data_IF_999996216438
#
_entry.id   IF_999996216438
#
_cell.length_a   1.000
_cell.length_b   1.000
_cell.length_c   1.000
_cell.angle_alpha   90.00
_cell.angle_beta   90.00
_cell.angle_gamma   90.00
#
_symmetry.space_group_name_H-M   'P 1'
#
loop_
_entity.id
_entity.type
_entity.pdbx_description
1 polymer ?
#
# COMPACT_ATOMS: atom_id res chain seq x y z
N UNK A 1 34.89 0.83 -7.51
CA UNK A 1 33.43 0.95 -6.57
C UNK A 1 33.01 -0.29 -6.58
N UNK A 2 33.38 -1.54 -7.58
CA UNK A 2 32.80 -3.02 -7.63
C UNK A 2 33.50 -3.79 -6.57
N UNK A 3 35.01 -3.46 -6.76
CA UNK A 3 35.96 -4.08 -5.53
C UNK A 3 36.03 -3.53 -4.43
N UNK A 4 35.79 -2.02 -3.92
CA UNK A 4 36.26 -1.17 -2.77
C UNK A 4 35.16 -0.50 -2.65
N UNK A 5 33.73 -1.16 -3.25
CA UNK A 5 32.38 -0.23 -2.13
C UNK A 5 31.65 -1.15 -0.87
N UNK A 6 30.90 -1.53 -0.56
CA UNK A 6 30.61 -2.68 0.89
C UNK A 6 30.24 -3.78 -0.08
N UNK A 7 31.44 -4.44 -0.22
CA UNK A 7 31.76 -5.78 -0.73
C UNK A 7 31.14 -7.22 0.52
N UNK A 8 30.52 -7.80 -0.11
CA UNK A 8 29.79 -8.94 0.27
C UNK A 8 30.98 -10.04 0.35
N UNK A 9 31.00 -10.70 -0.62
CA UNK A 9 32.44 -11.59 -1.25
C UNK A 9 33.08 -10.80 -2.36
N UNK A 10 34.70 -10.96 -1.78
CA UNK A 10 35.71 -10.64 -2.56
C UNK A 10 36.65 -11.92 -2.60
N UNK A 11 37.66 -12.10 -4.09
CA UNK A 11 38.18 -12.80 -4.66
C UNK A 11 39.35 -12.71 -3.39
N UNK A 12 40.19 -11.75 -2.47
CA UNK A 12 40.79 -11.30 -1.90
C UNK A 12 40.84 -11.40 -0.24
N UNK A 13 39.28 -11.11 0.29
CA UNK A 13 39.25 -11.15 1.32
C UNK A 13 37.54 -11.88 1.61
N UNK A 14 36.94 -12.55 2.14
CA UNK A 14 35.87 -13.07 2.67
C UNK A 14 35.14 -12.22 3.27
N UNK A 15 34.06 -11.19 3.47
CA UNK A 15 33.75 -10.40 4.08
C UNK A 15 32.08 -11.19 4.18
N UNK A 16 31.83 -10.96 5.56
CA UNK A 16 30.66 -11.52 5.92
C UNK A 16 30.27 -10.13 6.38
N UNK A 17 28.59 -10.57 5.35
CA UNK A 17 26.96 -9.59 6.01
C UNK A 17 26.69 -10.10 7.00
N UNK A 18 26.77 -9.51 8.35
CA UNK A 18 26.59 -9.44 9.10
C UNK A 18 24.45 -9.43 9.45
N UNK A 19 23.92 -9.72 9.54
CA UNK A 19 22.52 -9.90 9.86
C UNK A 19 22.00 -9.50 11.11
N UNK A 20 21.33 -8.46 11.40
CA UNK A 20 20.86 -7.85 12.72
C UNK A 20 19.24 -8.31 12.56
N UNK A 21 19.07 -8.96 13.76
CA UNK A 21 17.37 -9.40 13.76
C UNK A 21 16.43 -8.01 13.80
N UNK A 22 15.50 -8.44 13.11
CA UNK A 22 14.39 -7.35 13.20
C UNK A 22 12.81 -7.95 13.45
N UNK A 23 12.00 -7.25 14.09
CA UNK A 23 10.55 -7.51 14.22
C UNK A 23 9.82 -6.46 13.15
N UNK A 24 8.70 -6.65 12.85
CA UNK A 24 7.74 -5.77 12.01
C UNK A 24 6.36 -5.47 13.02
N UNK A 25 6.33 -4.16 12.51
CA UNK A 25 5.02 -3.81 13.30
C UNK A 25 4.04 -2.79 12.74
N UNK A 26 2.90 -2.78 12.86
CA UNK A 26 1.76 -2.20 11.56
C UNK A 26 1.59 -0.75 12.57
N UNK A 27 1.50 0.56 12.11
CA UNK A 27 1.31 1.71 13.08
C UNK A 27 0.24 1.99 12.01
N UNK A 28 -0.92 2.69 12.60
CA UNK A 28 -1.83 3.24 12.03
C UNK A 28 -1.37 5.15 12.10
N UNK A 29 -1.53 5.55 10.97
CA UNK A 29 -0.68 6.97 10.24
C UNK A 29 -2.88 7.47 10.44
N UNK A 30 -2.31 8.89 10.58
CA UNK A 30 -3.49 10.20 10.81
C UNK A 30 -4.00 10.27 9.28
N UNK A 31 -4.97 10.46 8.93
CA UNK A 31 -5.07 11.20 7.22
C UNK A 31 -5.38 12.89 7.38
N UNK A 32 -4.91 13.69 6.95
CA UNK A 32 -5.12 14.86 7.36
C UNK A 32 -5.60 15.33 5.97
N UNK A 33 -6.72 16.03 6.16
CA UNK A 33 -8.04 16.40 4.66
C UNK A 33 -9.45 15.79 5.06
N UNK A 34 -9.74 16.03 4.00
CA UNK A 34 -11.22 14.80 3.78
C UNK A 34 -10.62 13.88 3.65
N UNK A 35 -11.20 12.69 4.53
CA UNK A 35 -11.38 11.16 4.39
C UNK A 35 -12.56 10.71 4.10
N UNK A 36 -12.98 11.23 2.86
CA UNK A 36 -14.16 10.90 2.40
C UNK A 36 -13.87 10.27 0.98
N UNK A 37 -14.44 9.32 0.94
CA UNK A 37 -14.55 8.57 -0.49
C UNK A 37 -14.94 8.98 -1.95
N UNK A 38 -15.55 10.32 -0.98
CA UNK A 38 -15.96 11.39 -2.45
C UNK A 38 -15.21 12.49 -3.10
N UNK A 39 -14.36 11.97 -3.78
CA UNK A 39 -13.51 12.86 -4.80
C UNK A 39 -12.47 13.62 -3.74
N UNK A 40 -12.65 13.61 -2.33
CA UNK A 40 -11.64 14.19 -1.48
C UNK A 40 -10.19 14.35 -1.85
N UNK A 41 -9.62 14.76 -1.38
CA UNK A 41 -7.88 14.70 -0.95
C UNK A 41 -7.49 14.71 0.44
N UNK A 42 -6.72 13.93 0.78
CA UNK A 42 -6.26 13.62 2.29
C UNK A 42 -4.50 13.41 1.84
N UNK A 43 -3.94 14.02 3.10
CA UNK A 43 -2.40 13.68 2.92
C UNK A 43 -2.10 13.33 4.59
N UNK A 44 -0.82 12.12 4.91
CA UNK A 44 -0.57 11.26 5.69
C UNK A 44 0.89 11.61 5.66
N UNK A 45 1.51 11.79 6.61
CA UNK A 45 3.05 11.43 6.93
C UNK A 45 3.08 10.66 7.93
N UNK A 46 4.32 9.74 7.41
CA UNK A 46 4.52 8.69 7.83
C UNK A 46 5.37 9.29 8.89
N UNK A 47 4.98 8.60 9.59
CA UNK A 47 5.58 8.79 11.53
C UNK A 47 6.92 8.07 11.58
N UNK A 48 8.25 8.67 11.79
CA UNK A 48 9.52 7.87 11.94
C UNK A 48 9.52 7.37 13.70
N UNK A 49 8.60 6.50 13.58
CA UNK A 49 8.63 5.67 14.99
C UNK A 49 9.25 4.35 14.16
N UNK A 50 9.62 3.79 13.29
CA UNK A 50 10.55 2.54 12.70
C UNK A 50 11.34 3.36 11.61
N UNK A 51 12.78 2.78 11.72
CA UNK A 51 13.67 2.31 10.52
C UNK A 51 13.42 2.51 9.53
N UNK A 52 12.72 1.55 8.92
CA UNK A 52 12.34 1.15 7.86
C UNK A 52 11.10 0.93 7.29
N UNK A 53 10.14 1.33 6.46
CA UNK A 53 9.06 1.12 5.66
C UNK A 53 8.80 -0.07 4.89
N UNK A 54 8.61 -1.11 4.87
CA UNK A 54 8.10 -1.99 4.51
C UNK A 54 6.92 -2.09 3.26
N UNK A 55 5.49 -1.91 4.00
CA UNK A 55 4.59 -2.05 3.18
C UNK A 55 3.39 -0.92 3.90
N UNK A 56 2.80 -0.46 2.95
CA UNK A 56 1.66 0.56 3.09
C UNK A 56 0.34 -0.29 2.50
N UNK A 57 -0.61 -0.07 3.65
CA UNK A 57 -2.03 -0.69 3.23
C UNK A 57 -2.79 0.88 3.37
N UNK A 58 -3.66 1.08 2.56
CA UNK A 58 -5.05 2.10 2.92
C UNK A 58 -6.28 0.67 3.93
N UNK A 59 -6.53 0.96 4.42
CA UNK A 59 -8.21 0.24 5.03
C UNK A 59 -9.19 1.43 4.90
N UNK A 60 -10.05 0.32 4.93
CA UNK A 60 -11.34 1.53 5.06
C UNK A 60 -12.61 0.66 6.18
N UNK A 61 -13.68 1.49 6.90
CA UNK A 61 -14.02 0.31 7.75
C UNK A 61 -15.63 0.54 7.10
N UNK A 62 -15.78 0.90 5.63
CA UNK A 62 -17.20 0.78 5.41
C UNK A 62 -18.03 -0.33 4.73
N UNK A 63 -19.04 -0.22 5.48
CA UNK A 63 -20.02 -1.27 4.78
C UNK A 63 -20.23 -0.78 3.11
N UNK A 64 -20.62 -2.64 2.53
CA UNK A 64 -20.47 -2.75 1.38
C UNK A 64 -19.52 -2.64 0.18
N UNK A 65 -18.27 -2.34 0.34
CA UNK A 65 -17.08 -2.63 -0.72
C UNK A 65 -16.81 -3.34 -1.08
N UNK A 66 -17.26 -2.86 -2.55
CA UNK A 66 -16.88 -4.17 -3.50
C UNK A 66 -15.60 -4.22 -4.21
N UNK A 67 -14.77 -3.40 -4.30
CA UNK A 67 -13.79 -3.01 -4.67
C UNK A 67 -13.10 -2.00 -4.41
N UNK A 68 -12.12 -2.58 -3.48
CA UNK A 68 -11.14 -1.77 -2.87
C UNK A 68 -10.27 -0.81 -3.61
N UNK A 69 -9.87 -1.48 -4.55
CA UNK A 69 -9.19 -0.57 -5.49
C UNK A 69 -9.37 0.39 -6.20
N UNK A 70 -10.85 0.89 -6.11
CA UNK A 70 -11.26 2.20 -6.41
C UNK A 70 -11.06 3.06 -5.09
N UNK A 71 -10.87 2.86 -4.14
CA UNK A 71 -11.26 3.24 -3.14
C UNK A 71 -10.10 4.46 -3.16
N UNK A 72 -9.14 4.55 -3.59
CA UNK A 72 -7.57 5.44 -3.68
C UNK A 72 -7.98 5.62 -5.21
N UNK A 73 -8.55 6.26 -5.75
CA UNK A 73 -7.85 7.28 -7.33
C UNK A 73 -6.63 7.21 -7.59
N UNK A 74 -5.61 7.95 -6.97
CA UNK A 74 -4.45 8.35 -7.16
C UNK A 74 -3.84 8.41 -5.45
N UNK A 75 -3.04 8.10 -5.69
CA UNK A 75 -1.37 8.38 -4.50
C UNK A 75 -0.51 8.86 -5.06
N UNK A 76 0.18 9.84 -4.76
CA UNK A 76 1.10 10.00 -4.57
C UNK A 76 2.27 10.43 -3.83
N UNK A 77 3.42 9.89 -3.90
CA UNK A 77 4.58 9.94 -2.69
C UNK A 77 5.64 11.44 -2.87
N UNK A 78 5.86 12.22 -1.84
CA UNK A 78 6.55 13.16 -1.88
C UNK A 78 7.46 12.65 -0.66
N UNK A 79 8.63 13.32 -0.69
CA UNK A 79 9.97 13.17 -0.29
C UNK A 79 10.47 14.44 0.17
N UNK A 80 10.75 15.19 1.25
CA UNK A 80 10.74 16.69 1.09
C UNK A 80 10.52 18.12 0.14
N UNK A 81 9.48 17.35 0.28
CA UNK A 81 8.59 18.45 -0.82
C UNK A 81 8.68 18.21 -2.28
N UNK A 82 9.16 17.11 -2.72
CA UNK A 82 9.75 16.35 -4.22
C UNK A 82 8.76 15.79 -4.12
N UNK A 83 7.88 14.90 -5.59
CA UNK A 83 6.77 14.11 -5.67
C UNK A 83 8.28 13.38 -6.32
N UNK A 84 8.24 12.09 -5.73
CA UNK A 84 8.98 11.00 -6.15
C UNK A 84 8.08 9.62 -7.42
N UNK A 85 7.07 9.21 -6.56
CA UNK A 85 6.72 8.74 -7.41
C UNK A 85 4.84 8.85 -7.10
N UNK A 86 4.48 8.62 -8.22
CA UNK A 86 2.69 8.59 -8.55
C UNK A 86 1.89 7.41 -9.05
N UNK A 87 0.81 7.16 -8.70
CA UNK A 87 0.35 5.56 -8.74
C UNK A 87 -1.53 6.11 -9.33
N UNK A 88 -1.67 5.43 -10.05
CA UNK A 88 -3.06 5.84 -10.47
C UNK A 88 -3.62 4.19 -10.19
N UNK A 89 -5.25 4.22 -9.47
CA UNK A 89 -6.26 3.09 -9.56
C UNK A 89 -5.57 1.90 -10.76
N UNK A 90 -5.81 2.41 -11.83
CA UNK A 90 -5.51 1.11 -12.87
C UNK A 90 -4.03 0.20 -12.62
N UNK A 91 -2.94 1.29 -12.67
CA UNK A 91 -1.57 1.27 -12.09
C UNK A 91 -1.54 -0.56 -10.92
N UNK A 92 -2.70 -0.60 -9.57
CA UNK A 92 -2.70 -1.46 -8.95
C UNK A 92 -3.41 -2.65 -9.78
N UNK A 93 -4.42 -1.76 -10.13
CA UNK A 93 -5.06 -3.37 -10.61
C UNK A 93 -4.33 -4.16 -11.90
N UNK A 94 -3.24 -3.21 -12.80
CA UNK A 94 -2.47 -4.15 -13.53
C UNK A 94 -1.23 -4.94 -12.93
N UNK A 95 -1.06 -4.05 -12.15
CA UNK A 95 0.09 -4.80 -11.32
C UNK A 95 -0.25 -5.96 -10.59
N UNK A 96 -1.11 -6.29 -9.65
CA UNK A 96 -1.53 -7.16 -9.17
C UNK A 96 -2.04 -8.07 -10.00
N UNK A 97 -3.19 -8.19 -11.64
CA UNK A 97 -3.02 -9.20 -12.32
C UNK A 97 -1.73 -9.65 -12.91
N UNK A 98 -0.65 -9.12 -12.92
CA UNK A 98 0.86 -9.33 -13.35
C UNK A 98 1.82 -10.31 -12.73
N UNK A 99 1.40 -9.54 -11.08
CA UNK A 99 2.14 -9.92 -10.21
C UNK A 99 2.13 -10.92 -9.23
N UNK A 100 0.89 -11.47 -9.27
CA UNK A 100 -0.22 -12.01 -8.33
C UNK A 100 -0.15 -13.78 -8.38
N UNK A 101 0.39 -14.50 -7.91
CA UNK A 101 0.10 -15.88 -8.32
C UNK A 101 -1.44 -16.16 -7.88
N UNK A 102 -1.58 -17.00 -8.37
CA UNK A 102 -3.01 -17.79 -8.98
C UNK A 102 -3.10 -18.40 -7.22
N UNK A 103 -2.59 -18.64 -6.54
CA UNK A 103 -2.36 -19.19 -5.31
C UNK A 103 -2.88 -18.02 -4.36
N UNK A 104 -2.52 -16.74 -4.73
CA UNK A 104 -2.41 -15.91 -3.40
C UNK A 104 -3.91 -15.01 -4.21
N UNK A 105 -4.24 -14.78 -5.50
CA UNK A 105 -5.33 -14.01 -5.92
C UNK A 105 -6.56 -14.00 -5.10
N UNK A 106 -7.24 -14.62 -4.97
CA UNK A 106 -8.27 -15.57 -3.87
C UNK A 106 -7.87 -14.29 -2.69
N UNK A 107 -6.89 -14.46 -1.80
CA UNK A 107 -6.78 -13.75 -0.60
C UNK A 107 -6.50 -12.80 -0.63
N UNK A 108 -6.06 -12.16 -1.90
CA UNK A 108 -5.68 -10.64 -2.19
C UNK A 108 -6.94 -10.40 -2.77
N UNK A 109 -8.02 -10.85 -3.32
CA UNK A 109 -9.30 -9.98 -3.66
C UNK A 109 -10.50 -10.61 -2.42
N UNK A 110 -9.78 -10.79 -1.63
CA UNK A 110 -10.61 -11.12 -0.14
C UNK A 110 -10.26 -9.75 0.28
N UNK A 111 -9.00 -9.43 0.55
CA UNK A 111 -8.14 -8.35 1.24
C UNK A 111 -9.02 -7.28 1.17
N UNK A 112 -8.97 -6.66 -0.70
CA UNK A 112 -9.76 -5.87 -1.60
C UNK A 112 -11.82 -6.24 -1.67
N UNK A 113 -11.73 -6.90 -0.70
CA UNK A 113 -13.32 -6.68 -0.62
C UNK A 113 -14.24 -7.16 -2.32
N UNK A 114 -13.65 -7.60 -3.14
CA UNK A 114 -13.56 -8.08 -4.56
C UNK A 114 -14.66 -9.49 -4.40
N UNK A 115 -14.70 -10.26 -3.40
CA UNK A 115 -15.18 -11.53 -3.34
C UNK A 115 -16.05 -11.28 -1.81
N UNK A 116 -16.83 -11.47 -2.14
CA UNK A 116 -18.08 -11.04 -1.07
C UNK A 116 -17.91 -12.78 -0.30
N UNK A 117 -18.00 -13.24 0.69
CA UNK A 117 -18.12 -14.59 1.65
C UNK A 117 -19.04 -14.87 0.91
N UNK A 118 -18.93 -16.02 -0.10
CA UNK A 118 -19.78 -17.00 -0.60
C UNK A 118 -20.50 -17.04 0.50
N UNK A 119 -21.81 -17.17 0.24
CA UNK A 119 -23.13 -18.14 0.85
C UNK A 119 -24.17 -16.97 0.96
N UNK A 120 -24.68 -15.85 0.50
CA UNK A 120 -25.77 -15.01 0.70
C UNK A 120 -26.03 -14.38 -0.54
N UNK A 121 -27.05 -14.58 -1.00
CA UNK A 121 -27.44 -13.64 -2.27
C UNK A 121 -27.73 -12.52 -2.00
N UNK A 122 -26.84 -11.63 -1.64
CA UNK A 122 -27.16 -10.28 -0.84
C UNK A 122 -24.98 -10.26 -0.60
N UNK A 123 -24.51 -8.97 -1.65
CA UNK A 123 -23.42 -8.58 -1.05
C UNK A 123 -23.33 -7.59 0.18
N UNK A 124 -23.23 -8.56 1.09
CA UNK A 124 -22.68 -7.87 1.94
C UNK A 124 -21.13 -7.45 1.99
N UNK A 125 -20.85 -6.41 1.45
CA UNK A 125 -19.20 -6.06 1.44
C UNK A 125 -18.32 -6.25 2.35
N UNK A 126 -17.63 -6.67 2.50
CA UNK A 126 -16.82 -7.00 3.82
C UNK A 126 -16.43 -5.82 4.28
N UNK A 127 -16.92 -5.79 6.12
CA UNK A 127 -16.83 -4.32 6.77
C UNK A 127 -15.64 -4.11 6.78
N UNK A 128 -14.30 -4.98 6.53
CA UNK A 128 -12.99 -4.26 6.71
C UNK A 128 -11.99 -4.44 5.68
N UNK A 129 -12.22 -3.24 4.58
CA UNK A 129 -10.88 -3.69 3.52
C UNK A 129 -9.84 -3.67 3.77
N UNK A 130 -8.62 -3.90 3.21
CA UNK A 130 -6.90 -3.66 3.44
C UNK A 130 -6.75 -3.60 1.50
N UNK A 131 -6.52 -2.40 0.90
CA UNK A 131 -5.59 -2.32 0.01
C UNK A 131 -4.16 -2.20 -0.01
N UNK A 132 -3.68 -3.05 -0.60
CA UNK A 132 -1.87 -2.85 -0.57
C UNK A 132 -1.76 -1.86 -1.36
N UNK A 133 -0.65 -0.79 -1.11
CA UNK A 133 -0.16 -0.03 -2.26
C UNK A 133 1.27 0.08 -2.43
N UNK A 134 1.36 -0.60 -3.78
CA UNK A 134 2.28 -1.09 -4.59
C UNK A 134 3.64 -0.15 -4.79
N UNK A 135 4.34 0.52 -4.19
CA UNK A 135 5.44 1.49 -4.19
C UNK A 135 6.49 0.21 -4.64
N UNK A 136 8.18 1.17 -5.06
CA UNK A 136 9.17 0.08 -5.37
C UNK A 136 9.48 -0.85 -3.85
N UNK A 137 9.30 0.57 -2.57
CA UNK A 137 9.65 -0.56 -1.43
C UNK A 137 8.75 -1.09 -0.68
N UNK A 138 7.32 -1.58 -1.44
CA UNK A 138 6.73 -2.10 -1.00
C UNK A 138 6.72 -3.66 -1.10
N UNK A 139 7.83 -3.76 -2.17
CA UNK A 139 7.73 -5.08 -3.46
C UNK A 139 8.72 -5.94 -2.82
N UNK A 140 9.58 -5.53 -2.14
CA UNK A 140 10.69 -6.54 -1.72
C UNK A 140 11.21 -6.07 -0.34
N UNK A 141 11.27 -6.62 0.39
CA UNK A 141 12.03 -6.43 2.49
C UNK A 141 13.09 -5.43 1.85
N UNK A 142 14.29 -5.83 0.88
CA UNK A 142 15.65 -5.36 0.81
C UNK A 142 15.69 -4.07 0.16
N UNK A 143 14.20 -3.47 -0.40
CA UNK A 143 13.85 -2.21 -0.70
C UNK A 143 13.37 -1.40 -0.11
N UNK A 144 13.25 -2.14 1.42
CA UNK A 144 12.34 -0.89 2.38
C UNK A 144 12.93 0.72 2.15
N UNK A 145 11.96 1.61 2.13
CA UNK A 145 12.00 2.92 2.24
C UNK A 145 13.65 3.43 3.52
N UNK A 146 14.25 3.89 3.78
CA UNK A 146 15.26 4.02 5.06
C UNK A 146 14.76 4.99 5.69
N UNK A 147 13.70 5.34 6.48
CA UNK A 147 13.44 6.57 7.64
C UNK A 147 14.66 7.54 8.31
N UNK A 148 15.46 6.34 8.35
CA UNK A 148 16.78 7.17 9.34
C UNK A 148 17.58 7.82 8.67
N UNK A 149 17.65 7.24 6.93
CA UNK A 149 18.21 8.07 6.13
C UNK A 149 17.46 9.14 5.70
N UNK A 150 16.48 9.44 5.65
CA UNK A 150 15.37 10.64 5.44
C UNK A 150 15.06 11.91 7.04
N UNK A 151 16.17 11.40 7.82
CA UNK A 151 15.87 12.05 8.77
C UNK A 151 15.95 13.96 8.85
N UNK A 152 16.10 14.42 7.83
CA UNK A 152 15.53 15.87 7.65
C UNK A 152 14.71 16.09 6.40
N UNK A 153 13.97 15.17 5.79
CA UNK A 153 13.18 15.23 4.81
C UNK A 153 11.56 14.78 5.28
N UNK A 154 10.67 15.13 5.17
CA UNK A 154 9.28 14.39 5.59
C UNK A 154 8.61 13.89 4.44
N UNK A 155 8.40 12.49 4.79
CA UNK A 155 8.11 11.44 4.07
C UNK A 155 6.34 11.46 3.90
N UNK A 156 5.54 12.13 2.58
CA UNK A 156 4.36 12.03 2.62
C UNK A 156 4.16 10.94 1.55
N UNK A 157 2.42 10.60 1.92
CA UNK A 157 1.43 9.96 0.47
C UNK A 157 0.11 10.84 0.47
N UNK A 158 0.24 11.79 -0.46
CA UNK A 158 -0.95 12.43 -0.79
C UNK A 158 -2.19 11.12 -1.44
N UNK A 159 -3.55 11.55 -1.19
CA UNK A 159 -4.23 10.68 -1.83
C UNK A 159 -5.57 11.44 -2.17
N UNK A 160 -5.77 11.19 -3.41
CA UNK A 160 -7.18 11.47 -4.17
C UNK A 160 -8.27 10.29 -3.56
N UNK A 161 -9.18 10.90 -3.54
CA UNK A 161 -9.81 9.75 -3.20
C UNK A 161 -10.85 9.17 -4.13
N UNK A 162 -11.48 7.42 -4.65
CA UNK A 162 -12.34 7.39 -5.30
C UNK A 162 -13.88 8.60 -5.00
N UNK A 163 -14.61 7.76 -5.96
CA UNK A 163 -16.13 8.44 -5.62
C UNK A 163 -17.10 7.16 -5.13
N UNK A 164 -17.99 7.71 -4.61
CA UNK A 164 -18.71 6.77 -3.60
C UNK A 164 -19.80 5.53 -4.56
N UNK A 165 -19.70 6.17 -5.58
CA UNK A 165 -20.44 5.66 -6.58
C UNK A 165 -19.90 4.41 -7.39
N UNK A 166 -18.27 4.38 -6.91
CA UNK A 166 -17.92 3.39 -8.00
C UNK A 166 -17.11 2.33 -6.55
N UNK A 167 -16.72 2.41 -4.87
CA UNK A 167 -16.35 2.20 -3.79
C UNK A 167 -17.44 1.02 -3.54
N UNK A 168 -18.80 1.70 -3.36
CA UNK A 168 -19.64 1.08 -3.02
C UNK A 168 -20.47 0.17 -4.02
N UNK A 169 -21.15 -1.11 -3.10
CA UNK A 169 -21.64 -1.86 -4.08
C UNK A 169 -22.92 -1.52 -4.08
N UNK A 170 -23.41 -0.90 -5.47
CA UNK A 170 -25.26 -0.41 -5.87
C UNK A 170 -25.68 -1.81 -5.94
N UNK A 171 -26.28 -1.98 -4.15
CA UNK A 171 -27.34 -2.87 -3.70
C UNK A 171 -28.78 -2.67 -5.23
N UNK A 172 -28.41 -3.96 -6.28
CA UNK A 172 -29.39 -3.94 -7.22
C UNK A 172 -30.44 -4.06 -6.32
N UNK A 173 -31.36 -3.27 -6.15
CA UNK A 173 -32.75 -2.99 -6.03
C UNK A 173 -33.66 -3.98 -7.15
N UNK A 174 -33.66 -5.22 -7.24
CA UNK A 174 -34.54 -6.02 -8.11
C UNK A 174 -35.57 -5.83 -7.76
N UNK A 175 -36.51 -5.35 -8.72
CA UNK A 175 -37.65 -5.25 -8.85
C UNK A 175 -38.28 -6.56 -9.01
#
# INVERSE_FOLDING_TARGET
>A
IYLTGNPQITFFKVVYRRHTNFSMETIQQTINGASTTDGGSGTVTISRNGDLVHKVYVTSDGANIDNGDEIVNEVELEIGGQRIDRHYKEWSQIWNELSTDESKAIGLKAMKGSIGVSGSSGATGVGLVQVPLNFWFCRNPGLALPLIALQYHEVKLKFTWGTAANVLSTGSSGV
#
